data_IF_376007120265
#
_entry.id   IF_376007120265
#
_cell.length_a   1.000
_cell.length_b   1.000
_cell.length_c   1.000
_cell.angle_alpha   90.00
_cell.angle_beta   90.00
_cell.angle_gamma   90.00
#
_symmetry.space_group_name_H-M   'P 1'
#
loop_
_entity.id
_entity.type
_entity.pdbx_description
1 polymer ?
#
# COMPACT_ATOMS: atom_id res chain seq x y z
N UNK A 1 -65.77 19.51 19.85
CA UNK A 1 -64.69 19.58 19.16
C UNK A 1 -63.75 18.75 20.08
N UNK A 2 -63.61 17.39 19.13
CA UNK A 2 -62.68 16.35 19.38
C UNK A 2 -61.31 16.00 19.03
N UNK A 3 -61.10 16.42 20.02
CA UNK A 3 -59.27 16.72 19.94
C UNK A 3 -58.19 14.96 19.72
N UNK A 4 -57.67 15.15 18.29
CA UNK A 4 -57.67 13.61 17.97
C UNK A 4 -55.93 13.45 18.23
N UNK A 5 -55.76 12.45 18.80
CA UNK A 5 -54.34 12.17 19.36
C UNK A 5 -53.27 11.97 18.49
N UNK A 6 -52.46 11.90 18.86
CA UNK A 6 -51.14 12.22 17.89
C UNK A 6 -50.45 10.44 17.49
N UNK A 7 -50.83 10.33 16.57
CA UNK A 7 -50.90 8.89 16.13
C UNK A 7 -48.76 8.50 16.24
N UNK A 8 -49.49 7.76 16.93
CA UNK A 8 -47.68 6.57 17.45
C UNK A 8 -46.99 6.70 16.29
N UNK A 9 -45.88 6.78 16.86
CA UNK A 9 -44.40 5.99 15.98
C UNK A 9 -44.71 4.52 15.95
N UNK A 10 -45.08 3.89 14.39
CA UNK A 10 -44.48 3.02 14.25
C UNK A 10 -43.72 2.19 14.62
N UNK A 11 -43.16 0.85 15.38
CA UNK A 11 -42.06 0.28 15.63
C UNK A 11 -40.92 -0.03 14.53
N UNK A 12 -40.22 0.11 14.42
CA UNK A 12 -39.68 -0.21 12.80
C UNK A 12 -39.43 -2.15 13.21
N UNK A 13 -40.04 -2.61 11.76
CA UNK A 13 -40.66 -4.34 11.59
C UNK A 13 -38.75 -4.97 11.69
N UNK A 14 -38.66 -5.53 12.19
CA UNK A 14 -37.19 -6.35 12.52
C UNK A 14 -37.24 -7.04 10.92
N UNK A 15 -35.93 -6.99 10.15
CA UNK A 15 -35.69 -7.45 8.86
C UNK A 15 -35.93 -9.38 9.79
N UNK A 16 -36.86 -9.70 8.68
CA UNK A 16 -37.22 -11.12 8.25
C UNK A 16 -35.64 -11.92 7.97
N UNK A 17 -35.04 -12.84 8.56
CA UNK A 17 -34.09 -13.82 8.35
C UNK A 17 -33.98 -14.02 7.09
N UNK A 18 -33.46 -13.71 6.29
CA UNK A 18 -32.71 -13.92 4.39
C UNK A 18 -32.30 -15.32 4.08
N UNK A 19 -32.07 -15.46 3.42
CA UNK A 19 -31.59 -17.23 2.95
C UNK A 19 -29.64 -17.09 3.19
N UNK A 20 -29.87 -18.24 3.79
CA UNK A 20 -27.84 -18.12 4.45
C UNK A 20 -27.28 -17.23 3.35
N UNK A 21 -25.95 -16.45 3.14
CA UNK A 21 -25.61 -15.52 2.67
C UNK A 21 -24.49 -17.14 1.85
N UNK A 22 -24.72 -16.26 0.93
CA UNK A 22 -24.01 -17.18 -0.78
C UNK A 22 -22.64 -16.91 -0.65
N UNK A 23 -21.46 -17.91 -0.49
CA UNK A 23 -20.31 -17.13 -0.77
C UNK A 23 -19.76 -17.40 -2.64
N UNK A 24 -19.14 -16.73 -2.86
CA UNK A 24 -18.59 -17.21 -4.35
C UNK A 24 -17.59 -18.09 -4.51
N UNK A 25 -16.67 -18.78 -3.59
CA UNK A 25 -16.44 -20.26 -3.65
C UNK A 25 -17.15 -21.01 -3.68
N UNK A 26 -18.32 -21.24 -3.18
CA UNK A 26 -19.45 -21.87 -3.58
C UNK A 26 -19.90 -22.37 -5.02
N UNK A 27 -19.70 -21.48 -5.65
CA UNK A 27 -20.10 -21.47 -7.64
C UNK A 27 -19.05 -21.09 -8.30
N UNK A 28 -17.87 -20.73 -7.85
CA UNK A 28 -16.68 -20.68 -8.54
C UNK A 28 -15.57 -20.90 -8.19
N UNK A 29 -14.29 -21.30 -8.41
CA UNK A 29 -12.87 -21.74 -8.50
C UNK A 29 -12.69 -20.12 -8.10
N UNK A 30 -12.00 -19.90 -6.67
CA UNK A 30 -11.46 -18.59 -6.37
C UNK A 30 -9.72 -19.00 -5.80
N UNK A 31 -9.16 -17.88 -5.52
CA UNK A 31 -7.45 -17.92 -5.37
C UNK A 31 -7.72 -17.98 -4.29
N UNK A 32 -6.75 -18.83 -2.83
CA UNK A 32 -6.40 -18.72 -1.37
C UNK A 32 -6.52 -17.26 -0.51
N UNK A 33 -5.71 -16.64 -1.45
CA UNK A 33 -5.40 -15.48 -0.91
C UNK A 33 -6.54 -14.33 -1.63
N UNK A 34 -7.38 -14.06 -1.64
CA UNK A 34 -8.58 -13.49 -1.85
C UNK A 34 -9.31 -13.04 -0.73
N UNK A 35 -9.24 -11.50 -0.42
CA UNK A 35 -9.86 -11.13 0.42
C UNK A 35 -11.63 -11.52 0.96
N UNK A 36 -11.65 -11.73 1.78
CA UNK A 36 -12.88 -12.91 2.54
C UNK A 36 -14.00 -11.73 2.09
N UNK A 37 -13.50 -10.57 1.87
CA UNK A 37 -15.16 -9.16 1.53
C UNK A 37 -15.54 -9.24 0.02
N UNK A 38 -14.84 -10.58 -0.38
CA UNK A 38 -14.87 -10.39 -2.12
C UNK A 38 -15.64 -11.99 -2.56
N UNK A 39 -15.31 -12.96 -0.70
CA UNK A 39 -15.57 -14.18 -0.77
C UNK A 39 -17.44 -14.12 -0.59
N UNK A 40 -17.54 -13.11 -0.18
CA UNK A 40 -19.00 -12.81 0.91
C UNK A 40 -20.00 -11.55 0.47
N UNK A 41 -20.39 -11.36 -1.01
CA UNK A 41 -21.11 -10.49 -1.30
C UNK A 41 -21.88 -9.95 0.07
N UNK A 42 -22.59 -10.08 0.87
CA UNK A 42 -23.17 -9.67 1.72
C UNK A 42 -22.46 -9.08 2.78
N UNK A 43 -21.27 -9.06 2.49
CA UNK A 43 -20.52 -7.96 3.86
C UNK A 43 -20.38 -6.15 2.87
N UNK A 44 -21.12 -6.47 1.86
CA UNK A 44 -21.33 -4.78 1.00
C UNK A 44 -22.30 -4.61 1.45
N UNK A 45 -22.61 -3.65 2.27
CA UNK A 45 -23.51 -2.51 2.75
C UNK A 45 -23.79 -1.33 2.22
N UNK A 46 -25.33 -0.75 2.06
CA UNK A 46 -25.54 0.60 1.74
C UNK A 46 -25.76 0.62 0.07
N UNK A 47 -26.46 -0.56 -0.08
CA UNK A 47 -26.92 -0.55 -1.68
C UNK A 47 -28.63 -0.38 -0.63
N UNK A 48 -29.23 -0.30 -2.12
CA UNK A 48 -30.71 0.29 -2.16
C UNK A 48 -31.87 -1.16 -1.81
N UNK A 49 -31.60 -1.71 -0.80
CA UNK A 49 -32.90 -3.25 -0.95
C UNK A 49 -34.44 -2.61 -0.78
N UNK A 50 -34.74 -1.48 -0.37
CA UNK A 50 -36.05 -0.94 -0.48
C UNK A 50 -36.08 0.18 -1.64
N UNK A 51 -37.38 0.45 -2.66
CA UNK A 51 -37.77 1.18 -3.65
C UNK A 51 -38.34 1.95 -3.06
N UNK A 52 -38.04 3.44 -3.07
CA UNK A 52 -38.20 4.72 -2.77
C UNK A 52 -40.47 4.64 -3.45
N UNK A 53 -41.05 5.35 -2.73
CA UNK A 53 -42.50 5.62 -3.19
C UNK A 53 -42.21 6.35 -4.63
N UNK A 54 -42.81 5.70 -5.42
CA UNK A 54 -42.68 5.75 -6.74
C UNK A 54 -43.09 7.26 -7.64
N UNK A 55 -43.49 8.52 -6.60
CA UNK A 55 -43.84 9.55 -7.50
C UNK A 55 -42.49 10.55 -7.95
N UNK A 56 -41.46 10.22 -7.59
CA UNK A 56 -40.33 10.65 -7.45
C UNK A 56 -39.02 10.00 -7.85
N UNK A 57 -38.84 9.19 -9.04
CA UNK A 57 -37.32 8.28 -9.19
C UNK A 57 -36.84 9.23 -10.25
N UNK A 58 -35.43 9.62 -9.82
CA UNK A 58 -34.63 9.83 -11.07
C UNK A 58 -33.93 8.93 -11.50
N UNK A 59 -32.99 9.40 -12.58
CA UNK A 59 -31.92 8.52 -13.38
C UNK A 59 -31.19 8.12 -12.74
N UNK A 60 -30.52 8.75 -11.49
CA UNK A 60 -29.39 8.57 -10.80
C UNK A 60 -29.34 8.16 -9.80
N UNK A 61 -30.94 7.24 -9.09
CA UNK A 61 -31.48 6.60 -8.15
C UNK A 61 -30.85 4.97 -8.67
N UNK A 62 -30.83 4.53 -10.11
CA UNK A 62 -30.34 3.36 -10.56
C UNK A 62 -28.93 2.78 -9.98
N UNK A 63 -28.04 4.65 -10.38
CA UNK A 63 -26.75 3.61 -9.85
C UNK A 63 -26.76 3.52 -8.43
N UNK A 64 -25.90 2.52 -8.02
CA UNK A 64 -26.03 1.82 -6.70
C UNK A 64 -26.90 1.48 -5.68
N UNK A 65 -27.98 1.51 -6.51
CA UNK A 65 -29.36 0.75 -6.19
C UNK A 65 -28.97 -0.25 -5.89
N UNK A 66 -28.50 -1.56 -6.88
CA UNK A 66 -28.50 -2.65 -6.61
C UNK A 66 -27.25 -3.22 -5.84
N UNK A 67 -27.49 -4.18 -4.82
CA UNK A 67 -26.24 -4.69 -4.25
C UNK A 67 -25.69 -6.07 -5.18
N UNK A 68 -24.27 -6.33 -4.79
CA UNK A 68 -23.54 -6.52 -5.73
C UNK A 68 -23.80 -8.55 -4.81
N UNK A 69 -23.34 -9.36 -6.47
CA UNK A 69 -23.92 -10.74 -6.45
C UNK A 69 -22.80 -11.41 -6.59
N UNK A 70 -22.45 -13.05 -6.08
CA UNK A 70 -21.70 -13.32 -6.19
C UNK A 70 -20.83 -13.97 -7.92
N UNK A 71 -21.49 -13.24 -8.89
CA UNK A 71 -21.73 -13.58 -10.10
C UNK A 71 -20.57 -11.82 -10.83
N UNK A 72 -20.73 -10.94 -9.61
CA UNK A 72 -20.41 -10.11 -10.27
C UNK A 72 -18.80 -9.93 -9.10
N UNK A 73 -18.56 -10.52 -7.94
CA UNK A 73 -17.85 -10.65 -7.45
C UNK A 73 -15.89 -11.29 -8.31
N UNK A 74 -14.78 -10.65 -7.53
CA UNK A 74 -13.83 -11.15 -8.50
C UNK A 74 -13.64 -12.56 -8.21
N UNK A 75 -12.46 -13.23 -8.95
CA UNK A 75 -12.08 -14.66 -8.47
C UNK A 75 -10.57 -14.59 -8.11
N UNK A 76 -10.17 -13.49 -8.13
CA UNK A 76 -8.71 -13.04 -8.04
C UNK A 76 -8.10 -11.38 -7.87
N UNK A 77 -7.83 -11.45 -6.82
CA UNK A 77 -7.49 -9.88 -6.67
C UNK A 77 -5.71 -9.91 -6.12
N UNK A 78 -5.50 -8.90 -6.90
CA UNK A 78 -4.12 -8.57 -6.38
C UNK A 78 -3.85 -7.19 -5.89
N UNK A 79 -3.73 -7.12 -4.89
CA UNK A 79 -3.45 -5.84 -3.57
C UNK A 79 -2.22 -5.40 -4.10
N UNK A 80 -1.80 -4.17 -4.02
CA UNK A 80 -0.78 -3.55 -4.08
C UNK A 80 -0.45 -2.83 -2.67
N UNK A 81 0.49 -3.60 -2.13
CA UNK A 81 1.02 -3.43 -0.76
C UNK A 81 1.66 -2.35 -0.53
N UNK A 82 1.28 -0.77 0.14
CA UNK A 82 2.56 0.35 0.11
C UNK A 82 3.23 0.28 1.63
N UNK A 83 3.43 -1.07 2.29
CA UNK A 83 3.73 -1.10 3.76
C UNK A 83 5.51 -1.03 3.34
N UNK A 84 5.86 -1.32 2.36
CA UNK A 84 7.74 -0.95 2.81
C UNK A 84 7.73 0.73 2.15
N UNK A 85 6.94 1.28 1.21
CA UNK A 85 6.73 2.66 1.10
C UNK A 85 6.46 3.42 2.43
N UNK A 86 5.60 3.09 2.84
CA UNK A 86 4.77 3.54 3.49
C UNK A 86 5.70 3.66 5.59
N UNK A 87 6.54 2.59 5.25
CA UNK A 87 7.60 2.73 6.69
C UNK A 87 8.87 3.57 5.85
N UNK A 88 9.36 3.37 4.89
CA UNK A 88 10.55 4.67 4.40
C UNK A 88 10.02 5.95 4.29
N UNK A 89 8.90 6.02 3.91
CA UNK A 89 8.16 7.68 3.90
C UNK A 89 8.37 8.10 5.58
N UNK A 90 8.42 7.40 6.25
CA UNK A 90 8.17 7.91 7.85
C UNK A 90 9.75 8.03 8.30
N UNK A 91 10.19 8.21 7.51
CA UNK A 91 12.42 8.59 7.40
C UNK A 91 12.24 9.97 6.88
N UNK A 92 11.06 10.47 6.21
CA UNK A 92 11.51 11.70 5.43
C UNK A 92 11.92 11.70 4.03
N UNK A 93 12.74 12.56 3.90
CA UNK A 93 14.09 13.11 2.88
C UNK A 93 15.40 12.68 3.28
N UNK A 94 15.93 11.89 2.92
CA UNK A 94 17.44 11.05 2.83
C UNK A 94 18.18 12.29 2.49
N UNK A 95 19.05 12.12 3.30
CA UNK A 95 20.20 13.42 3.86
C UNK A 95 21.88 12.45 4.41
N UNK A 96 22.87 13.32 3.41
CA UNK A 96 23.72 13.05 3.20
C UNK A 96 25.19 13.07 4.37
N UNK A 97 25.06 12.43 5.83
CA UNK A 97 26.04 13.56 6.73
C UNK A 97 27.11 12.94 6.66
N UNK A 98 27.42 12.06 5.63
CA UNK A 98 28.76 11.43 5.87
C UNK A 98 30.14 12.08 5.48
N UNK A 99 31.04 11.75 6.32
CA UNK A 99 32.54 12.14 5.89
C UNK A 99 33.00 11.31 4.61
N UNK A 100 33.75 12.08 3.78
CA UNK A 100 34.90 10.96 2.88
C UNK A 100 35.89 10.70 3.73
N UNK A 101 36.04 9.42 4.28
CA UNK A 101 37.21 8.60 4.59
C UNK A 101 38.41 7.43 4.27
N UNK A 102 37.95 7.92 2.82
CA UNK A 102 38.28 6.66 1.67
C UNK A 102 39.94 7.45 1.40
N UNK A 103 40.67 6.19 1.75
CA UNK A 103 42.11 6.12 2.03
C UNK A 103 42.49 5.73 0.70
N UNK A 104 43.42 6.56 -0.27
CA UNK A 104 44.31 6.44 -1.50
C UNK A 104 44.90 4.96 -1.41
N UNK A 105 44.56 4.26 -2.44
CA UNK A 105 44.95 2.73 -2.72
C UNK A 105 46.24 2.25 -3.54
N UNK A 106 46.54 3.62 -3.87
CA UNK A 106 47.67 3.92 -5.06
C UNK A 106 49.08 2.74 -4.19
N UNK A 107 50.14 2.32 -5.11
CA UNK A 107 50.97 1.58 -4.97
C UNK A 107 52.22 2.36 -4.68
N UNK A 108 51.96 3.29 -5.42
CA UNK A 108 52.71 4.64 -4.93
C UNK A 108 52.56 5.85 -3.56
N UNK A 109 51.36 5.68 -3.41
CA UNK A 109 51.18 6.67 -2.53
C UNK A 109 50.44 5.33 -1.18
N UNK A 110 50.70 4.62 -1.47
CA UNK A 110 50.03 3.03 -0.43
C UNK A 110 49.10 4.08 1.68
N UNK A 111 49.06 2.75 2.07
CA UNK A 111 48.29 3.43 3.38
C UNK A 111 49.81 3.30 4.18
N UNK A 112 51.07 3.08 3.86
CA UNK A 112 52.44 3.92 4.69
C UNK A 112 52.96 4.84 4.07
N UNK A 113 52.19 5.51 2.91
CA UNK A 113 52.99 6.88 2.87
C UNK A 113 51.88 7.76 2.22
N UNK A 114 50.90 7.83 3.34
CA UNK A 114 50.87 8.95 3.43
C UNK A 114 51.49 11.00 3.25
N UNK A 115 51.19 11.68 1.91
CA UNK A 115 51.19 12.84 1.90
C UNK A 115 50.76 13.99 2.64
N UNK A 116 51.11 14.12 3.44
CA UNK A 116 50.41 15.08 4.34
C UNK A 116 50.60 16.58 3.81
N UNK A 117 49.68 17.41 4.02
CA UNK A 117 50.22 18.75 4.23
C UNK A 117 51.35 19.28 4.46
N UNK A 118 51.70 18.66 5.95
CA UNK A 118 53.03 18.61 6.88
C UNK A 118 54.02 17.83 5.96
N UNK A 119 53.98 16.49 5.44
CA UNK A 119 55.37 16.14 5.08
C UNK A 119 54.64 15.73 3.71
N UNK A 120 55.23 16.48 2.81
CA UNK A 120 54.96 16.38 0.76
C UNK A 120 55.85 15.48 0.29
N UNK A 121 56.57 15.15 1.47
CA UNK A 121 58.39 14.02 0.74
C UNK A 121 58.50 12.88 1.31
N UNK A 122 57.83 12.39 1.78
CA UNK A 122 57.04 11.13 2.01
C UNK A 122 56.48 9.86 0.82
N UNK A 123 57.42 10.15 0.34
CA UNK A 123 57.19 9.09 -1.04
C UNK A 123 57.48 7.38 -0.65
N UNK A 124 56.49 7.00 -1.42
CA UNK A 124 57.12 4.99 -1.11
C UNK A 124 58.40 4.47 -1.92
N UNK A 125 59.07 3.52 -1.16
CA UNK A 125 60.26 3.35 -1.66
C UNK A 125 60.32 3.15 -2.99
N UNK A 126 58.95 2.53 -3.83
CA UNK A 126 59.09 2.22 -4.89
C UNK A 126 58.92 3.43 -6.12
N UNK A 127 58.96 4.69 -5.87
CA UNK A 127 58.83 5.73 -6.25
C UNK A 127 60.56 6.20 -6.84
N UNK A 128 61.30 6.46 -7.54
CA UNK A 128 62.53 6.72 -8.08
C UNK A 128 62.38 8.16 -9.29
N UNK A 129 63.03 8.99 -8.61
CA UNK A 129 63.48 10.20 -9.19
C UNK A 129 63.74 10.12 -10.72
N UNK A 130 64.64 9.46 -10.89
CA UNK A 130 65.73 9.45 -11.80
C UNK A 130 64.82 8.23 -12.98
N UNK A 131 64.63 7.38 -12.40
CA UNK A 131 63.79 5.72 -12.99
C UNK A 131 62.70 5.77 -13.07
N UNK A 132 62.55 4.05 -13.58
CA UNK A 132 60.72 4.13 -13.73
C UNK A 132 61.02 3.67 -12.23
N UNK A 133 59.45 3.77 -11.62
CA UNK A 133 59.05 3.28 -10.74
C UNK A 133 58.90 1.74 -10.89
N UNK A 134 58.71 0.88 -9.27
CA UNK A 134 58.99 -0.90 -10.08
C UNK A 134 57.66 -0.42 -9.70
N UNK A 135 57.04 -1.43 -9.93
CA UNK A 135 55.30 -2.19 -9.82
C UNK A 135 55.32 -3.61 -10.15
N UNK A 136 55.29 -4.48 -8.92
CA UNK A 136 54.98 -5.86 -9.45
C UNK A 136 53.40 -6.17 -9.21
#
# INVERSE_FOLDING_TARGET
MSEEDPKACAEPEEPKAGPPPEKTSDWYRVSEDLPARFNNPAWFRGYRTKEPPSVYRTSNQAYGSRAPTVHEMPKVFYPNSYKFSRQVAVGGMFQNNTLNVYMEKSIVTGPDNYITSYDRLNFHPSYRVCRPSICD
#
